data_IF_202976574432
#
_entry.id   IF_202976574432
#
_cell.length_a   1.000
_cell.length_b   1.000
_cell.length_c   1.000
_cell.angle_alpha   90.00
_cell.angle_beta   90.00
_cell.angle_gamma   90.00
#
_symmetry.space_group_name_H-M   'P 1'
#
loop_
_entity.id
_entity.type
_entity.pdbx_description
1 polymer ?
#
# COMPACT_ATOMS: atom_id res chain seq x y z
N UNK A 1 9.40 67.71 -9.47
CA UNK A 1 8.47 66.36 -10.40
C UNK A 1 9.72 65.34 -10.28
N UNK A 2 9.32 64.43 -9.75
CA UNK A 2 9.46 62.83 -9.45
C UNK A 2 10.61 61.99 -10.59
N UNK A 3 11.52 61.29 -10.05
CA UNK A 3 11.47 59.77 -9.11
C UNK A 3 12.66 59.05 -9.55
N UNK A 4 13.43 58.58 -8.33
CA UNK A 4 13.06 57.60 -7.47
C UNK A 4 14.32 56.32 -7.81
N UNK A 5 14.32 55.75 -6.85
CA UNK A 5 16.10 54.90 -6.82
C UNK A 5 15.15 53.65 -6.35
N UNK A 6 16.22 52.35 -7.09
CA UNK A 6 16.41 51.10 -6.55
C UNK A 6 16.04 49.82 -7.66
N UNK A 7 17.23 48.93 -7.46
CA UNK A 7 17.32 47.68 -7.97
C UNK A 7 15.92 46.67 -7.44
N UNK A 8 16.25 45.76 -8.56
CA UNK A 8 15.61 44.81 -8.26
C UNK A 8 15.89 43.30 -9.16
N UNK A 9 16.68 42.68 -8.10
CA UNK A 9 16.57 40.69 -8.65
C UNK A 9 17.04 40.03 -9.54
N UNK A 10 18.07 39.50 -9.71
CA UNK A 10 17.97 37.86 -10.46
C UNK A 10 16.77 37.39 -10.80
N UNK A 11 16.44 37.44 -11.79
CA UNK A 11 15.19 35.64 -11.90
C UNK A 11 15.84 34.72 -12.39
N UNK A 12 16.07 34.39 -11.16
CA UNK A 12 16.30 32.54 -11.11
C UNK A 12 15.14 31.95 -10.68
N UNK A 13 14.31 31.30 -11.31
CA UNK A 13 13.50 30.37 -10.96
C UNK A 13 12.58 29.31 -12.14
N UNK A 14 13.44 28.45 -12.39
CA UNK A 14 12.44 26.81 -12.02
C UNK A 14 11.33 26.67 -13.34
N UNK A 15 11.94 26.31 -14.46
CA UNK A 15 10.76 26.14 -15.40
C UNK A 15 10.44 24.55 -14.12
N UNK A 16 9.27 24.62 -13.82
CA UNK A 16 8.22 23.57 -12.94
C UNK A 16 7.71 23.20 -14.36
N UNK A 17 8.48 22.44 -14.63
CA UNK A 17 7.72 21.24 -15.32
C UNK A 17 6.98 20.48 -14.75
N UNK A 18 5.69 21.04 -14.27
CA UNK A 18 4.23 20.12 -13.46
C UNK A 18 3.81 18.85 -14.89
N UNK A 19 4.95 18.15 -14.89
CA UNK A 19 4.44 17.49 -15.31
C UNK A 19 3.32 16.86 -14.42
N UNK A 20 1.81 17.20 -14.88
CA UNK A 20 0.44 16.85 -14.03
C UNK A 20 0.77 15.01 -14.51
N UNK A 21 1.35 14.21 -13.56
CA UNK A 21 1.19 13.16 -13.95
C UNK A 21 -0.02 12.96 -13.26
N UNK A 22 -0.91 12.45 -14.27
CA UNK A 22 -2.03 11.95 -14.21
C UNK A 22 -2.67 11.56 -12.74
N UNK A 23 -3.31 12.13 -12.05
CA UNK A 23 -4.03 12.12 -10.87
C UNK A 23 -5.01 11.22 -10.92
N UNK A 24 -5.50 10.66 -11.77
CA UNK A 24 -6.52 9.39 -11.92
C UNK A 24 -6.03 8.72 -11.12
N UNK A 25 -7.04 8.14 -10.00
CA UNK A 25 -6.24 6.99 -8.63
C UNK A 25 -6.58 5.77 -10.13
N UNK A 26 -5.09 4.90 -9.98
CA UNK A 26 -5.22 3.68 -10.60
C UNK A 26 -5.76 2.45 -9.55
N UNK A 27 -6.42 2.74 -8.87
CA UNK A 27 -6.58 2.38 -7.87
C UNK A 27 -8.17 1.50 -7.38
N UNK A 28 -8.20 0.38 -7.24
CA UNK A 28 -9.68 -0.02 -6.44
C UNK A 28 -9.04 -0.79 -5.29
N UNK A 29 -10.12 -0.04 -4.43
CA UNK A 29 -9.55 -0.74 -3.31
C UNK A 29 -10.28 -1.25 -1.68
N UNK A 30 -10.41 -2.01 -0.94
CA UNK A 30 -11.31 -2.72 -0.02
C UNK A 30 -10.66 -2.60 1.61
N UNK A 31 -11.16 -1.75 2.34
CA UNK A 31 -10.80 -1.62 4.01
C UNK A 31 -11.43 -2.82 4.70
N UNK A 32 -10.34 -3.47 4.95
CA UNK A 32 -10.82 -4.51 6.12
C UNK A 32 -10.91 -4.17 7.42
N UNK A 33 -11.76 -4.36 8.31
CA UNK A 33 -12.01 -3.27 9.63
C UNK A 33 -11.54 -4.63 10.62
N UNK A 34 -10.27 -4.38 11.42
CA UNK A 34 -9.93 -4.73 12.55
C UNK A 34 -10.60 -5.52 13.75
N UNK A 35 -11.66 -5.42 13.43
CA UNK A 35 -12.24 -6.25 14.54
C UNK A 35 -12.85 -7.60 14.07
N UNK A 36 -12.76 -7.85 12.84
CA UNK A 36 -12.89 -8.53 12.64
C UNK A 36 -12.18 -9.95 12.51
N UNK A 37 -12.00 -10.69 13.97
CA UNK A 37 -11.18 -11.93 13.76
C UNK A 37 -11.29 -13.42 13.39
N UNK A 38 -11.78 -12.81 12.02
CA UNK A 38 -12.65 -13.61 10.75
C UNK A 38 -11.53 -13.72 9.53
N UNK A 39 -10.85 -15.14 9.05
CA UNK A 39 -10.73 -15.16 7.94
C UNK A 39 -11.23 -14.45 6.85
N UNK A 40 -11.04 -13.28 6.27
CA UNK A 40 -11.44 -12.52 5.18
C UNK A 40 -10.82 -13.37 3.86
N UNK A 41 -12.32 -13.45 2.79
CA UNK A 41 -12.00 -13.98 1.72
C UNK A 41 -12.02 -12.83 0.52
N UNK A 42 -11.42 -12.92 -0.40
CA UNK A 42 -11.47 -10.95 -1.35
C UNK A 42 -11.49 -11.93 -3.04
N UNK A 43 -12.26 -12.28 -3.75
CA UNK A 43 -11.67 -12.11 -5.24
C UNK A 43 -11.95 -10.86 -5.82
N UNK A 44 -10.57 -10.15 -6.82
CA UNK A 44 -10.69 -9.13 -7.62
C UNK A 44 -9.79 -8.83 -8.69
N UNK A 45 -10.71 -8.79 -9.88
CA UNK A 45 -9.70 -8.08 -11.12
C UNK A 45 -8.61 -7.26 -11.01
N UNK A 46 -7.52 -7.61 -11.67
CA UNK A 46 -6.42 -6.27 -11.57
C UNK A 46 -6.57 -5.63 -12.86
N UNK A 47 -6.92 -5.38 -13.70
CA UNK A 47 -6.26 -4.44 -14.83
C UNK A 47 -5.19 -4.42 -15.52
N UNK A 48 -4.88 -4.21 -16.27
CA UNK A 48 -3.03 -4.06 -17.08
C UNK A 48 -2.88 -2.57 -16.54
N UNK A 49 -1.73 -2.72 -15.60
CA UNK A 49 -0.89 -1.31 -15.79
C UNK A 49 -1.99 -0.45 -14.52
N UNK A 50 -2.93 -1.33 -13.61
CA UNK A 50 -3.50 -0.65 -12.65
C UNK A 50 -2.87 -1.76 -11.56
N UNK A 51 -3.34 -1.12 -9.87
CA UNK A 51 -3.17 -2.30 -9.18
C UNK A 51 -4.15 -2.04 -7.65
N UNK A 52 -4.30 -2.87 -7.26
CA UNK A 52 -5.40 -2.96 -6.21
C UNK A 52 -4.49 -2.95 -4.78
N UNK A 53 -5.39 -1.88 -4.07
CA UNK A 53 -4.89 -2.33 -2.64
C UNK A 53 -5.70 -2.86 -1.59
N UNK A 54 -5.29 -3.50 -0.70
CA UNK A 54 -6.31 -3.92 0.32
C UNK A 54 -5.58 -3.65 1.74
N UNK A 55 -5.81 -2.41 2.58
CA UNK A 55 -5.56 -2.04 3.28
C UNK A 55 -6.63 -2.51 4.73
N UNK A 56 -5.56 -2.72 6.48
CA UNK A 56 -6.00 -2.77 7.16
C UNK A 56 -5.08 -2.30 7.96
N UNK A 57 -5.92 -1.95 9.13
CA UNK A 57 -5.45 -1.34 10.61
C UNK A 57 -5.02 -2.13 11.33
N UNK A 58 -4.04 -2.08 11.72
CA UNK A 58 -3.10 -3.38 12.88
C UNK A 58 -2.77 -2.22 14.18
N UNK A 59 -2.98 -2.36 15.30
CA UNK A 59 -2.23 -2.10 16.14
C UNK A 59 -1.17 -2.62 16.43
N UNK A 60 -0.09 -1.71 17.04
CA UNK A 60 1.23 -2.67 17.43
C UNK A 60 1.72 -3.83 18.15
N UNK A 61 1.92 -5.06 17.43
CA UNK A 61 2.27 -5.88 18.13
C UNK A 61 1.17 -6.78 17.58
N UNK A 62 0.15 -6.55 16.89
CA UNK A 62 -0.72 -7.49 16.06
C UNK A 62 0.00 -8.03 14.74
N UNK A 63 -0.41 -9.28 14.34
CA UNK A 63 0.09 -10.07 13.24
C UNK A 63 -1.40 -10.35 12.37
N UNK A 64 -0.97 -9.60 11.15
CA UNK A 64 -1.77 -10.42 9.96
C UNK A 64 -0.79 -11.10 9.06
N UNK A 65 -2.14 -12.57 8.54
CA UNK A 65 -1.41 -13.43 7.82
C UNK A 65 -2.18 -13.42 6.50
N UNK A 66 -1.82 -13.56 5.38
CA UNK A 66 -2.68 -13.41 4.12
C UNK A 66 -2.07 -14.58 3.20
N UNK A 67 -2.59 -14.90 2.51
CA UNK A 67 -2.91 -16.28 1.10
C UNK A 67 -2.89 -15.52 0.05
N UNK A 68 -2.53 -16.00 -1.22
CA UNK A 68 -2.90 -15.64 -2.34
C UNK A 68 -3.04 -16.54 -3.44
N UNK A 69 -3.63 -16.84 -4.38
CA UNK A 69 -3.68 -17.25 -5.55
C UNK A 69 -3.90 -16.56 -6.63
N UNK A 70 -3.41 -16.35 -8.00
CA UNK A 70 -3.98 -15.38 -9.02
C UNK A 70 -4.45 -16.32 -10.59
N UNK A 71 -4.37 -15.41 -11.23
CA UNK A 71 -4.39 -16.16 -12.94
C UNK A 71 -4.12 -14.75 -13.10
N UNK A 72 -3.47 -15.24 -14.54
CA UNK A 72 -2.27 -13.95 -14.81
C UNK A 72 -1.13 -14.44 -15.21
N UNK A 73 0.05 -13.44 -15.55
CA UNK A 73 1.64 -13.81 -15.72
C UNK A 73 2.42 -13.44 -14.69
N UNK A 74 2.47 -12.01 -14.04
CA UNK A 74 3.46 -12.12 -12.87
C UNK A 74 2.47 -11.01 -12.43
N UNK A 75 2.48 -11.03 -11.09
CA UNK A 75 1.67 -10.17 -9.90
C UNK A 75 3.09 -9.69 -9.13
N UNK A 76 3.32 -8.60 -8.71
CA UNK A 76 3.96 -7.99 -7.63
C UNK A 76 3.39 -7.76 -6.94
N UNK A 77 3.49 -8.04 -5.21
CA UNK A 77 2.41 -7.77 -4.30
C UNK A 77 3.49 -7.16 -2.76
N UNK A 78 3.40 -6.07 -2.48
CA UNK A 78 3.72 -5.02 -2.12
C UNK A 78 2.77 -4.86 -0.37
N UNK A 79 3.90 -5.07 0.63
CA UNK A 79 3.06 -4.72 1.85
C UNK A 79 3.85 -2.90 2.49
N UNK A 80 3.00 -2.07 2.77
CA UNK A 80 3.65 -0.35 2.93
C UNK A 80 2.86 -0.02 4.45
N UNK A 81 3.92 0.79 4.86
CA UNK A 81 2.76 1.42 6.13
C UNK A 81 2.22 2.84 5.02
N UNK A 82 1.18 3.26 6.04
CA UNK A 82 0.86 4.69 5.53
C UNK A 82 1.66 5.92 4.94
N UNK A 83 2.72 6.19 5.66
CA UNK A 83 3.82 7.13 4.84
C UNK A 83 3.98 6.37 3.59
N UNK A 84 4.61 5.47 3.85
CA UNK A 84 5.49 4.97 2.56
C UNK A 84 4.30 4.25 1.14
N UNK A 85 3.08 3.79 1.62
CA UNK A 85 2.04 3.83 0.89
C UNK A 85 1.34 5.29 -0.24
N UNK A 86 1.68 6.19 0.70
CA UNK A 86 1.31 7.82 0.36
C UNK A 86 2.48 8.29 -0.49
N UNK A 87 3.62 7.81 -0.73
CA UNK A 87 5.01 7.98 -1.56
C UNK A 87 4.83 7.68 -3.05
N UNK A 88 4.62 6.12 -2.70
CA UNK A 88 4.33 5.30 -3.41
C UNK A 88 3.20 5.78 -4.75
N UNK A 89 2.05 6.28 -4.05
CA UNK A 89 1.18 6.73 -5.09
C UNK A 89 1.18 8.04 -5.58
N UNK A 90 1.78 8.74 -4.82
CA UNK A 90 2.82 10.48 -5.50
C UNK A 90 4.37 9.88 -6.76
N UNK A 91 4.18 8.18 -6.74
CA UNK A 91 5.36 7.72 -7.82
C UNK A 91 6.68 8.33 -7.12
N UNK A 92 6.56 8.92 -6.12
CA UNK A 92 8.14 9.11 -5.44
C UNK A 92 9.03 7.94 -5.58
N UNK A 93 10.71 7.91 -5.38
CA UNK A 93 11.44 6.72 -5.44
C UNK A 93 12.06 6.50 -4.43
N UNK A 94 11.72 7.16 -2.71
CA UNK A 94 12.68 6.95 -1.46
C UNK A 94 11.27 6.26 -0.90
N UNK A 95 10.53 5.50 -1.35
CA UNK A 95 9.45 4.68 -0.12
C UNK A 95 10.05 3.61 -0.05
N UNK A 96 9.51 3.11 1.04
CA UNK A 96 10.45 1.64 1.92
C UNK A 96 8.91 0.63 1.19
N UNK A 97 9.30 -0.50 1.57
CA UNK A 97 8.95 -1.80 1.34
C UNK A 97 8.58 -1.96 2.34
N UNK A 98 7.62 -2.94 3.21
CA UNK A 98 7.81 -3.70 4.63
C UNK A 98 8.16 -5.48 3.86
N UNK A 99 7.58 -5.81 2.96
CA UNK A 99 7.64 -6.81 2.55
C UNK A 99 7.45 -7.24 0.57
N UNK A 100 7.94 -7.07 0.24
CA UNK A 100 7.99 -7.50 -1.65
C UNK A 100 7.76 -8.95 -1.86
N UNK A 101 6.75 -9.28 -2.32
CA UNK A 101 6.68 -10.98 -3.46
C UNK A 101 6.36 -10.30 -4.71
N UNK A 102 7.47 -11.13 -5.60
CA UNK A 102 7.25 -11.30 -7.06
C UNK A 102 6.63 -12.73 -6.96
N UNK A 103 5.28 -13.03 -7.50
CA UNK A 103 4.99 -14.31 -7.82
C UNK A 103 4.50 -14.06 -10.01
N UNK A 104 5.10 -15.49 -9.66
CA UNK A 104 5.35 -16.21 -11.05
C UNK A 104 4.94 -17.08 -11.52
N UNK A 105 4.27 -17.47 -10.71
CA UNK A 105 3.45 -19.11 -11.18
C UNK A 105 2.26 -18.74 -10.67
N UNK A 106 1.05 -19.69 -11.77
CA UNK A 106 -0.52 -19.33 -10.80
C UNK A 106 -0.95 -20.66 -10.69
N UNK A 107 0.21 -21.71 -10.37
CA UNK A 107 -0.14 -23.23 -9.14
C UNK A 107 0.15 -22.73 -8.16
N UNK A 108 0.59 -21.65 -7.87
CA UNK A 108 1.15 -21.80 -6.48
C UNK A 108 0.34 -21.07 -5.37
N UNK A 109 0.70 -21.18 -4.28
CA UNK A 109 -0.46 -20.10 -3.32
C UNK A 109 0.93 -19.32 -2.81
N UNK A 110 1.16 -18.26 -2.32
CA UNK A 110 1.84 -17.41 -1.91
C UNK A 110 1.24 -17.05 -0.72
N UNK A 111 2.10 -17.13 0.52
CA UNK A 111 1.77 -16.78 1.73
C UNK A 111 2.86 -15.53 2.43
N UNK A 112 2.08 -14.89 3.31
CA UNK A 112 2.97 -13.88 4.20
C UNK A 112 2.42 -13.56 5.40
N UNK A 113 3.05 -13.42 6.14
CA UNK A 113 2.78 -12.75 7.55
C UNK A 113 3.60 -11.41 8.54
N UNK A 114 2.92 -10.72 8.54
CA UNK A 114 3.49 -9.49 9.01
C UNK A 114 2.64 -9.07 10.64
N UNK A 115 4.19 -8.23 11.67
CA UNK A 115 3.95 -8.03 12.92
C UNK A 115 4.07 -6.76 13.00
N UNK A 116 2.62 -6.00 13.31
CA UNK A 116 2.96 -4.47 13.22
C UNK A 116 4.04 -4.12 14.20
N UNK A 117 5.22 -3.49 13.89
CA UNK A 117 5.60 -1.93 14.86
C UNK A 117 4.92 -1.19 15.82
N UNK A 118 4.14 -0.40 14.93
CA UNK A 118 3.46 1.27 15.45
C UNK A 118 1.99 0.27 14.58
N UNK A 119 1.37 0.83 15.78
CA UNK A 119 -0.34 1.59 15.24
C UNK A 119 -0.35 2.40 13.94
N UNK A 120 -0.79 1.76 12.91
CA UNK A 120 -0.98 2.15 11.67
C UNK A 120 -1.89 1.20 10.59
N UNK A 121 -2.35 1.77 9.68
CA UNK A 121 -2.66 1.80 8.14
C UNK A 121 -1.92 0.71 7.37
N UNK A 122 -1.77 -0.41 7.38
CA UNK A 122 -0.73 -0.73 6.69
C UNK A 122 -1.73 -1.20 5.08
N UNK A 123 -0.73 -1.21 3.66
CA UNK A 123 -1.26 -1.57 2.38
C UNK A 123 -0.93 -2.50 2.18
N UNK A 124 -1.51 -3.54 1.56
CA UNK A 124 -1.17 -4.69 0.96
C UNK A 124 -1.57 -4.76 -0.82
N UNK A 125 -0.58 -4.06 -1.90
CA UNK A 125 -0.88 -3.31 -2.98
C UNK A 125 -0.60 -4.75 -4.00
N UNK A 126 -1.20 -5.07 -4.56
CA UNK A 126 -1.39 -5.95 -5.69
C UNK A 126 -1.14 -5.13 -6.92
N UNK A 127 0.32 -5.60 -7.57
CA UNK A 127 0.08 -4.83 -9.18
C UNK A 127 0.74 -5.94 -10.73
N UNK A 128 -0.10 -5.68 -11.55
CA UNK A 128 -0.28 -6.81 -12.83
C UNK A 128 0.63 -5.77 -13.63
N UNK A 129 1.23 -6.10 -14.45
CA UNK A 129 2.14 -5.39 -15.36
C UNK A 129 3.13 -6.23 -16.54
N UNK A 130 2.21 -6.74 -17.64
CA UNK A 130 1.56 -5.58 -18.09
C UNK A 130 0.75 -6.21 -18.60
N UNK A 131 -0.32 -7.42 -17.86
CA UNK A 131 -0.90 -8.48 -18.34
C UNK A 131 -2.56 -7.91 -16.97
N UNK A 132 -4.13 -8.73 -17.94
CA UNK A 132 -4.86 -8.39 -16.33
C UNK A 132 -4.34 -9.94 -15.33
N UNK A 133 -5.01 -9.52 -13.95
CA UNK A 133 -4.52 -10.61 -13.10
C UNK A 133 -6.23 -11.04 -12.43
N UNK A 134 -6.50 -11.57 -11.91
CA UNK A 134 -7.21 -12.46 -11.02
C UNK A 134 -6.75 -12.66 -9.67
N UNK A 135 -7.00 -12.04 -8.47
CA UNK A 135 -6.69 -12.74 -6.92
C UNK A 135 -7.57 -12.87 -6.24
N UNK A 136 -7.14 -14.09 -6.08
CA UNK A 136 -8.29 -14.65 -4.71
C UNK A 136 -7.09 -14.69 -3.69
N UNK A 137 -7.27 -13.67 -3.07
CA UNK A 137 -6.83 -13.67 -1.69
C UNK A 137 -7.32 -13.83 -0.42
N UNK A 138 -7.04 -14.19 0.76
CA UNK A 138 -7.34 -14.83 1.78
C UNK A 138 -6.64 -14.13 3.18
N UNK A 139 -7.21 -13.46 3.57
CA UNK A 139 -6.46 -12.58 4.66
C UNK A 139 -6.58 -12.99 6.23
N UNK A 140 -5.58 -13.22 7.35
CA UNK A 140 -6.61 -13.29 8.81
C UNK A 140 -5.91 -12.50 9.73
N UNK A 141 -6.33 -12.56 10.62
CA UNK A 141 -5.16 -11.64 12.10
C UNK A 141 -5.13 -12.60 13.20
N UNK A 142 -3.66 -12.97 13.68
CA UNK A 142 -3.34 -13.43 14.98
C UNK A 142 -3.02 -12.50 15.95
N UNK A 143 -4.07 -12.54 17.37
CA UNK A 143 -3.80 -11.17 17.93
C UNK A 143 -2.93 -12.30 18.90
N UNK A 144 -1.38 -11.25 18.69
CA UNK A 144 -0.24 -12.00 20.01
C UNK A 144 -0.77 -11.67 21.29
N UNK A 145 -1.94 -12.40 21.79
CA UNK A 145 -2.04 -12.26 23.11
C UNK A 145 -0.95 -11.73 24.15
N UNK A 146 -1.15 -10.41 24.36
CA UNK A 146 -0.73 -9.97 25.54
C UNK A 146 -1.52 -10.50 26.42
N UNK A 147 -0.93 -11.06 27.50
CA UNK A 147 -1.30 -11.83 29.11
C UNK A 147 -2.83 -10.49 29.09
N UNK A 148 -3.82 -11.03 29.82
CA UNK A 148 -4.76 -10.26 30.40
C UNK A 148 -3.75 -8.66 31.20
N UNK A 149 -3.99 -7.84 30.75
CA UNK A 149 -3.46 -6.56 31.63
C UNK A 149 -4.78 -7.07 32.98
N UNK A 150 -4.37 -7.26 34.48
CA UNK A 150 -5.19 -7.78 35.42
C UNK A 150 -5.52 -6.28 35.70
N UNK A 151 -6.87 -6.01 35.05
CA UNK A 151 -8.08 -4.90 35.93
C UNK A 151 -7.85 -4.67 37.46
N UNK A 152 -7.02 -3.70 37.25
CA UNK A 152 -6.70 -3.13 38.62
C UNK A 152 -7.76 -1.74 38.48
N UNK A 153 -9.33 -1.94 38.98
CA UNK A 153 -10.10 -0.83 39.65
C UNK A 153 -11.42 -1.75 40.42
#
# INVERSE_FOLDING_TARGET
MKKGIIALMLVFTLFTSAIAVSLIPKTSWVIIPYRDTETKNLTFPIESGKYYDVNFHLYSGYSVNFSFNYTGFFLNVSLMDSENYEKYQRGEQDYAVILNMFASSTSETYTGNYTAAKTDTYHLVFESLPFNATVSLTVSWEVLRFLPLPYRS
#
